data_IF_306369980288
#
_entry.id   IF_306369980288
#
_cell.length_a   1.000
_cell.length_b   1.000
_cell.length_c   1.000
_cell.angle_alpha   90.00
_cell.angle_beta   90.00
_cell.angle_gamma   90.00
#
_symmetry.space_group_name_H-M   'P 1'
#
loop_
_entity.id
_entity.type
_entity.pdbx_description
1 polymer ?
#
# COMPACT_ATOMS: atom_id res chain seq x y z
N UNK A 1 -7.53 14.21 -55.14
CA UNK A 1 -9.21 13.79 -53.99
C UNK A 1 -8.08 13.86 -52.92
N UNK A 2 -8.13 14.34 -51.72
CA UNK A 2 -7.48 14.42 -50.64
C UNK A 2 -8.32 13.96 -49.80
N UNK A 3 -8.03 12.47 -49.60
CA UNK A 3 -9.05 11.42 -48.69
C UNK A 3 -8.48 12.09 -47.37
N UNK A 4 -8.93 13.13 -46.47
CA UNK A 4 -8.42 13.16 -45.45
C UNK A 4 -9.05 12.11 -44.42
N UNK A 5 -8.70 11.10 -44.30
CA UNK A 5 -8.49 9.94 -43.60
C UNK A 5 -8.56 10.62 -41.99
N UNK A 6 -10.10 11.22 -41.41
CA UNK A 6 -10.06 11.50 -40.24
C UNK A 6 -9.48 10.51 -39.20
N UNK A 7 -8.69 10.44 -38.53
CA UNK A 7 -8.12 9.66 -37.94
C UNK A 7 -8.75 8.89 -36.41
N UNK A 8 -10.07 9.24 -36.53
CA UNK A 8 -11.48 8.34 -35.90
C UNK A 8 -10.81 7.16 -35.60
N UNK A 9 -10.54 6.59 -36.46
CA UNK A 9 -10.02 4.99 -35.65
C UNK A 9 -9.34 4.81 -34.90
N UNK A 10 -7.82 5.71 -35.30
CA UNK A 10 -6.55 5.39 -34.73
C UNK A 10 -6.52 6.28 -33.11
N UNK A 11 -7.42 7.67 -33.21
CA UNK A 11 -7.14 8.12 -31.99
C UNK A 11 -8.54 7.27 -30.76
N UNK A 12 -9.07 6.60 -31.58
CA UNK A 12 -9.78 5.82 -30.21
C UNK A 12 -9.69 4.40 -30.28
N UNK A 13 -8.68 4.06 -30.84
CA UNK A 13 -8.34 2.78 -30.87
C UNK A 13 -7.19 1.98 -29.45
N UNK A 14 -6.44 3.26 -28.95
CA UNK A 14 -5.57 2.70 -28.10
C UNK A 14 -6.40 3.28 -27.08
N UNK A 15 -7.12 4.26 -26.56
CA UNK A 15 -7.95 4.40 -25.30
C UNK A 15 -8.80 2.46 -24.88
N UNK A 16 -9.09 2.36 -26.07
CA UNK A 16 -10.37 1.17 -26.04
C UNK A 16 -9.50 -0.69 -26.09
N UNK A 17 -8.57 -0.42 -26.44
CA UNK A 17 -7.25 -1.19 -26.09
C UNK A 17 -6.64 -1.45 -24.73
N UNK A 18 -6.56 -0.44 -24.00
CA UNK A 18 -6.05 0.32 -22.66
C UNK A 18 -7.20 -0.06 -21.85
N UNK A 19 -8.26 -0.14 -22.06
CA UNK A 19 -9.50 0.05 -21.31
C UNK A 19 -9.79 -1.90 -21.04
N UNK A 20 -9.93 -2.92 -22.25
CA UNK A 20 -9.43 -3.94 -22.16
C UNK A 20 -8.92 -4.98 -21.73
N UNK A 21 -7.35 -4.29 -20.68
CA UNK A 21 -6.11 -4.69 -20.53
C UNK A 21 -6.87 -4.17 -18.62
N UNK A 22 -7.59 -2.98 -18.54
CA UNK A 22 -8.35 -2.75 -17.14
C UNK A 22 -7.28 -1.41 -16.97
N UNK A 23 -6.67 -0.76 -17.95
CA UNK A 23 -6.36 0.51 -17.90
C UNK A 23 -7.11 1.72 -18.31
N UNK A 24 -7.99 2.15 -16.83
CA UNK A 24 -8.30 3.74 -17.11
C UNK A 24 -7.51 4.67 -17.39
N UNK A 25 -7.75 5.89 -18.33
CA UNK A 25 -7.22 7.22 -19.21
C UNK A 25 -8.08 7.79 -18.70
N UNK A 26 -8.37 8.56 -17.99
CA UNK A 26 -9.32 9.75 -17.28
C UNK A 26 -9.20 10.57 -18.58
N UNK A 27 -8.39 11.27 -19.22
CA UNK A 27 -8.17 12.12 -20.11
C UNK A 27 -6.61 11.76 -21.50
N UNK A 28 -6.89 12.76 -22.17
CA UNK A 28 -6.24 12.30 -23.79
C UNK A 28 -4.53 12.54 -22.95
N UNK A 29 -4.35 14.13 -22.12
CA UNK A 29 -3.03 14.32 -21.71
C UNK A 29 -1.84 13.54 -21.03
N UNK A 30 -2.65 12.67 -20.00
CA UNK A 30 -1.87 11.49 -19.49
C UNK A 30 -1.40 10.68 -20.37
N UNK A 31 -1.85 9.97 -21.71
CA UNK A 31 -1.53 9.24 -22.55
C UNK A 31 -0.77 9.66 -23.10
N UNK A 32 -0.32 11.29 -23.72
CA UNK A 32 0.91 12.14 -24.15
C UNK A 32 2.06 12.19 -23.01
N UNK A 33 1.66 12.17 -22.07
CA UNK A 33 3.08 11.77 -20.42
C UNK A 33 3.11 10.69 -20.58
N UNK A 34 2.99 9.65 -20.45
CA UNK A 34 2.74 8.30 -21.00
C UNK A 34 4.42 7.82 -21.94
N UNK A 35 3.91 8.65 -23.00
CA UNK A 35 4.81 8.42 -24.54
C UNK A 35 6.35 8.70 -24.02
N UNK A 36 6.30 9.61 -22.90
CA UNK A 36 7.68 10.54 -22.96
C UNK A 36 8.12 10.00 -21.23
N UNK A 37 7.66 8.91 -20.63
CA UNK A 37 8.04 8.44 -19.37
C UNK A 37 9.04 7.45 -19.80
N UNK A 38 10.10 7.75 -18.74
CA UNK A 38 11.23 6.85 -18.56
C UNK A 38 11.00 6.09 -17.07
N UNK A 39 10.29 7.00 -16.40
CA UNK A 39 10.64 6.44 -14.99
C UNK A 39 9.38 6.50 -13.99
N UNK A 40 8.56 5.31 -13.85
CA UNK A 40 7.79 4.87 -13.28
C UNK A 40 7.58 4.51 -11.62
N UNK A 41 7.20 5.51 -10.86
CA UNK A 41 7.26 5.41 -9.43
C UNK A 41 6.35 4.66 -8.74
N UNK A 42 5.57 3.46 -8.20
CA UNK A 42 5.20 2.60 -7.60
C UNK A 42 4.92 3.23 -6.02
N UNK A 43 4.12 3.78 -5.66
CA UNK A 43 3.53 2.96 -4.23
C UNK A 43 3.42 1.37 -4.03
N UNK A 44 4.03 1.12 -2.79
CA UNK A 44 4.40 0.26 -2.63
C UNK A 44 3.00 -0.41 -1.50
N UNK A 45 2.28 -0.24 -1.04
CA UNK A 45 1.17 -0.66 0.04
C UNK A 45 -0.34 -0.67 -1.21
N UNK A 46 -0.89 -1.75 -1.40
CA UNK A 46 -1.93 -1.95 -2.11
C UNK A 46 -1.55 -1.40 -3.85
N UNK A 47 -0.40 -1.78 -4.22
CA UNK A 47 -0.03 -1.62 -5.15
C UNK A 47 0.97 -2.60 -5.71
N UNK A 48 2.34 -2.33 -5.11
CA UNK A 48 3.08 -3.44 -4.89
C UNK A 48 2.72 -4.59 -3.75
N UNK A 49 2.01 -4.66 -3.06
CA UNK A 49 1.11 -5.50 -2.07
C UNK A 49 -0.30 -5.23 -2.26
N UNK A 50 -0.75 -6.58 -1.73
CA UNK A 50 -2.06 -6.74 -0.85
C UNK A 50 -3.07 -5.54 -0.56
N UNK A 51 -1.82 -4.48 0.40
CA UNK A 51 -2.57 -4.00 1.06
C UNK A 51 -3.01 -3.98 2.57
N UNK A 52 -2.99 -5.49 2.91
CA UNK A 52 -3.94 -6.40 3.60
C UNK A 52 -2.35 -6.96 4.95
N UNK A 53 -1.54 -5.84 5.57
CA UNK A 53 -0.80 -6.16 6.50
C UNK A 53 -1.38 -7.49 7.29
N UNK A 54 -0.67 -8.48 7.54
CA UNK A 54 -1.09 -9.44 8.98
C UNK A 54 0.47 -9.35 10.34
N UNK A 55 -0.71 -9.41 11.34
CA UNK A 55 0.16 -9.31 12.14
C UNK A 55 1.09 -10.36 12.67
N UNK A 56 2.40 -10.45 12.59
CA UNK A 56 3.77 -11.37 12.83
C UNK A 56 4.11 -11.51 14.10
N UNK A 57 5.19 -11.09 14.17
CA UNK A 57 5.72 -11.30 15.93
C UNK A 57 5.04 -9.89 16.73
N UNK A 58 4.93 -10.19 18.15
CA UNK A 58 4.76 -9.94 18.78
C UNK A 58 5.92 -9.66 20.26
N UNK A 59 7.33 -8.66 20.05
CA UNK A 59 7.96 -8.61 21.07
C UNK A 59 7.91 -7.31 22.19
N UNK A 60 8.34 -7.90 23.47
CA UNK A 60 8.39 -6.51 24.36
C UNK A 60 8.42 -7.18 26.08
N UNK A 61 8.20 -6.31 26.42
CA UNK A 61 8.26 -6.56 28.30
C UNK A 61 7.17 -6.96 28.73
N UNK A 62 6.16 -6.25 28.09
CA UNK A 62 4.75 -6.54 28.21
C UNK A 62 4.16 -8.14 28.03
N UNK A 63 3.28 -8.69 28.14
CA UNK A 63 2.76 -10.48 27.37
C UNK A 63 2.06 -9.68 25.90
N UNK A 64 1.87 -10.35 25.18
CA UNK A 64 1.88 -10.21 23.93
C UNK A 64 0.26 -9.48 23.49
N UNK A 65 -0.43 -10.34 24.44
CA UNK A 65 -2.53 -9.86 24.34
C UNK A 65 -2.37 -8.70 24.57
N UNK A 66 -1.79 -8.36 25.42
CA UNK A 66 -1.63 -7.16 26.15
C UNK A 66 -1.27 -5.91 25.62
N UNK A 67 -0.30 -6.31 24.79
CA UNK A 67 0.72 -5.21 23.58
C UNK A 67 -0.66 -5.02 22.56
N UNK A 68 -1.01 -6.33 21.76
CA UNK A 68 -2.04 -5.91 20.84
C UNK A 68 -3.36 -5.39 21.42
N UNK A 69 -3.85 -5.98 22.60
CA UNK A 69 -5.30 -5.67 23.00
C UNK A 69 -5.32 -4.20 23.34
N UNK A 70 -4.31 -3.59 23.66
CA UNK A 70 -4.06 -1.88 23.79
C UNK A 70 -3.96 -1.02 22.31
N UNK A 71 -2.51 -1.84 21.51
CA UNK A 71 -2.58 -0.99 20.62
C UNK A 71 -3.74 -1.05 19.71
N UNK A 72 -4.61 -2.25 19.34
CA UNK A 72 -5.60 -2.19 18.12
C UNK A 72 -7.10 -1.14 19.26
N UNK A 73 -6.79 -1.28 20.53
CA UNK A 73 -8.25 -0.49 21.04
C UNK A 73 -7.79 1.21 20.98
N UNK A 74 -6.67 1.52 20.89
CA UNK A 74 -6.23 2.85 20.06
C UNK A 74 -6.05 3.11 19.17
N UNK A 75 -6.38 2.35 18.14
CA UNK A 75 -6.06 2.46 16.49
C UNK A 75 -7.26 1.83 16.06
N UNK A 76 -8.21 1.78 16.57
CA UNK A 76 -9.69 1.13 16.07
C UNK A 76 -10.40 2.49 15.36
N UNK A 77 -10.40 3.67 15.45
CA UNK A 77 -10.38 4.75 14.90
C UNK A 77 -9.54 5.03 13.40
N UNK A 78 -8.17 4.98 13.42
CA UNK A 78 -7.99 5.74 12.48
C UNK A 78 -8.01 5.65 11.07
N UNK A 79 -8.72 4.89 11.05
CA UNK A 79 -8.90 4.08 9.44
C UNK A 79 -7.74 3.21 8.72
N UNK A 80 -6.59 3.89 8.94
CA UNK A 80 -5.22 3.10 8.68
C UNK A 80 -5.05 1.76 8.33
N UNK A 81 -3.99 1.21 7.25
CA UNK A 81 -4.00 -0.40 7.15
C UNK A 81 -4.16 -1.04 8.26
N UNK A 82 -2.48 -0.46 8.82
CA UNK A 82 -2.02 -0.77 10.24
C UNK A 82 -2.95 -0.82 11.61
N UNK A 83 -3.90 -0.10 11.54
CA UNK A 83 -4.43 -0.23 12.61
C UNK A 83 -5.59 -1.24 12.54
N UNK A 84 -6.06 -1.09 11.04
CA UNK A 84 -7.38 -2.34 10.84
C UNK A 84 -6.37 -3.73 10.99
N UNK A 85 -5.13 -3.73 10.68
CA UNK A 85 -4.70 -5.41 11.08
C UNK A 85 -4.22 -5.61 12.51
N UNK A 86 -4.01 -4.67 12.98
CA UNK A 86 -4.04 -4.65 15.26
C UNK A 86 -5.65 -5.25 15.05
N UNK A 87 -6.46 -4.22 14.71
CA UNK A 87 -7.87 -4.78 15.21
C UNK A 87 -8.24 -6.22 14.82
N UNK A 88 -8.16 -6.34 14.04
CA UNK A 88 -8.36 -8.02 13.22
C UNK A 88 -7.67 -8.86 13.49
N UNK A 89 -6.70 -8.40 13.68
CA UNK A 89 -6.00 -9.38 14.93
C UNK A 89 -6.16 -9.65 16.14
N UNK A 90 -6.89 -8.86 16.95
CA UNK A 90 -7.35 -8.64 18.11
C UNK A 90 -8.25 -9.62 18.36
N UNK A 91 -9.26 -9.14 17.33
CA UNK A 91 -10.52 -9.98 17.09
C UNK A 91 -10.55 -11.60 17.07
N UNK A 92 -9.15 -11.82 16.32
CA UNK A 92 -8.60 -13.34 15.58
C UNK A 92 -8.04 -14.04 17.19
N UNK A 93 -7.77 -13.17 17.59
CA UNK A 93 -7.47 -13.81 19.37
C UNK A 93 -8.22 -14.24 20.18
N UNK A 94 -10.07 -13.56 19.85
CA UNK A 94 -10.93 -13.41 20.71
C UNK A 94 -10.34 -12.34 22.05
N UNK A 95 -9.60 -11.44 21.93
CA UNK A 95 -9.45 -9.93 22.54
C UNK A 95 -10.23 -9.27 22.45
N UNK A 96 -10.89 -8.16 23.61
CA UNK A 96 -11.77 -7.68 24.02
C UNK A 96 -10.86 -6.05 23.63
N UNK A 97 -11.67 -5.50 22.71
CA UNK A 97 -10.89 -3.76 21.91
C UNK A 97 -12.04 -3.05 23.11
N UNK A 98 -10.95 -2.17 23.70
CA UNK A 98 -12.11 -1.55 24.19
C UNK A 98 -11.97 0.30 23.64
N UNK A 99 -12.97 0.74 23.80
CA UNK A 99 -13.24 2.15 23.55
C UNK A 99 -12.14 3.34 24.01
N UNK A 100 -10.90 3.76 23.14
CA UNK A 100 -10.24 4.86 24.05
C UNK A 100 -10.90 6.23 24.09
N UNK A 101 -10.43 7.03 25.29
CA UNK A 101 -11.08 8.33 25.23
C UNK A 101 -8.82 8.93 25.40
N UNK A 102 -9.44 10.61 24.87
CA UNK A 102 -8.53 11.25 24.68
C UNK A 102 -7.63 11.02 23.84
N UNK A 103 -8.16 10.51 22.74
CA UNK A 103 -6.79 9.84 21.17
C UNK A 103 -7.23 11.69 20.61
N UNK A 104 -5.32 11.87 20.63
CA UNK A 104 -5.07 12.42 19.13
C UNK A 104 -3.93 11.85 17.92
N UNK A 105 -5.19 11.84 17.33
CA UNK A 105 -4.49 10.96 15.65
C UNK A 105 -3.78 11.66 15.40
N UNK A 106 -3.08 13.07 15.29
CA UNK A 106 -1.74 13.44 15.36
C UNK A 106 -0.18 12.67 15.80
N UNK A 107 -0.25 12.17 16.96
CA UNK A 107 0.60 11.11 17.59
C UNK A 107 0.17 10.08 17.88
N UNK A 108 -0.64 9.01 17.46
CA UNK A 108 -1.03 7.67 17.78
C UNK A 108 -1.10 7.77 19.13
N UNK A 109 -1.67 8.66 19.71
CA UNK A 109 -1.23 8.27 21.41
C UNK A 109 -3.13 8.69 21.94
N UNK A 110 -2.99 8.15 22.95
CA UNK A 110 -4.15 8.38 23.91
C UNK A 110 -4.34 7.41 25.07
N UNK A 111 -5.97 7.86 26.00
CA UNK A 111 -6.10 6.18 26.73
C UNK A 111 -6.58 5.34 26.46
N UNK A 112 -6.16 4.31 26.59
CA UNK A 112 -7.17 2.90 26.61
C UNK A 112 -7.09 2.17 28.31
N UNK A 113 -8.59 1.92 28.94
CA UNK A 113 -8.96 1.09 30.42
C UNK A 113 -8.00 2.43 31.79
N UNK A 114 -7.38 3.21 31.42
CA UNK A 114 -6.98 3.90 31.89
C UNK A 114 -5.71 4.40 32.23
N UNK A 115 -4.84 3.46 31.01
CA UNK A 115 -3.19 3.15 30.55
C UNK A 115 -2.92 4.49 29.70
N UNK A 116 -2.23 5.06 29.64
CA UNK A 116 -2.03 6.06 28.52
C UNK A 116 -1.25 4.67 27.33
N UNK A 117 -1.62 4.57 26.60
CA UNK A 117 -1.12 3.92 25.01
C UNK A 117 -0.21 5.22 23.81
N UNK A 118 0.92 4.70 23.43
CA UNK A 118 1.07 5.42 22.13
C UNK A 118 1.88 4.47 21.28
N UNK A 119 1.03 4.19 20.36
CA UNK A 119 1.01 3.82 19.03
C UNK A 119 1.89 4.22 17.84
N UNK A 120 3.01 3.88 16.70
CA UNK A 120 3.92 4.53 16.26
C UNK A 120 4.98 3.61 15.29
N UNK A 121 5.10 4.20 14.26
CA UNK A 121 6.19 3.52 13.29
C UNK A 121 7.58 4.09 13.69
N UNK A 122 8.55 3.37 13.32
CA UNK A 122 9.93 3.84 13.39
C UNK A 122 10.52 4.93 13.41
N UNK A 123 10.48 5.61 12.17
CA UNK A 123 10.08 7.17 12.60
C UNK A 123 9.56 8.34 13.78
N UNK A 124 8.61 7.83 14.23
CA UNK A 124 7.91 8.31 15.13
C UNK A 124 8.75 8.46 16.65
N UNK A 125 9.53 6.68 16.33
CA UNK A 125 10.18 6.90 17.89
C UNK A 125 12.24 6.99 17.50
N UNK A 126 12.03 8.35 16.06
CA UNK A 126 13.26 8.09 15.53
C UNK A 126 15.02 7.12 15.77
N UNK A 127 14.19 5.86 15.55
CA UNK A 127 15.10 5.07 15.52
C UNK A 127 15.18 4.93 14.44
N UNK A 128 16.66 4.04 14.29
CA UNK A 128 17.48 3.52 12.89
C UNK A 128 16.56 2.00 12.16
N UNK A 129 16.70 2.16 10.97
CA UNK A 129 15.30 0.95 10.51
C UNK A 129 16.12 0.14 10.37
N UNK A 130 15.98 -1.06 10.63
CA UNK A 130 16.89 -2.05 10.76
C UNK A 130 17.79 -2.64 9.95
N UNK A 131 18.89 -2.55 9.78
CA UNK A 131 20.03 -2.83 9.24
C UNK A 131 20.61 -4.42 9.23
N UNK A 132 20.16 -5.21 8.39
CA UNK A 132 20.31 -6.50 9.01
C UNK A 132 20.36 -7.40 7.58
N UNK A 133 20.89 -8.50 6.95
CA UNK A 133 20.59 -9.31 6.17
C UNK A 133 19.20 -10.06 5.61
N UNK A 134 18.53 -10.18 6.60
CA UNK A 134 17.11 -10.72 7.09
C UNK A 134 16.12 -9.80 6.41
N UNK A 135 16.17 -8.67 6.34
CA UNK A 135 15.62 -7.06 5.70
C UNK A 135 14.29 -7.66 4.62
N UNK A 136 14.49 -8.95 3.96
CA UNK A 136 14.22 -9.52 2.64
C UNK A 136 12.33 -9.11 2.64
N UNK A 137 11.45 -8.83 3.47
CA UNK A 137 10.19 -9.01 3.55
C UNK A 137 9.93 -7.46 3.93
N UNK A 138 8.99 -7.30 3.31
CA UNK A 138 8.01 -5.81 3.45
C UNK A 138 7.34 -5.95 5.12
N UNK A 139 8.47 -5.71 6.12
CA UNK A 139 8.05 -6.01 7.56
C UNK A 139 7.80 -4.48 8.09
N UNK A 140 6.53 -4.08 7.86
CA UNK A 140 6.69 -2.94 9.03
C UNK A 140 6.68 -3.09 10.29
N UNK A 141 7.13 -2.15 10.98
CA UNK A 141 6.89 -2.44 12.68
C UNK A 141 6.07 -1.35 13.18
N UNK A 142 5.62 -1.65 14.08
CA UNK A 142 4.44 -0.71 15.08
C UNK A 142 5.21 -0.87 16.92
N UNK A 143 5.98 0.07 17.52
CA UNK A 143 6.19 0.58 19.05
C UNK A 143 4.84 0.74 19.79
N UNK A 144 4.66 0.02 20.72
CA UNK A 144 3.56 0.09 21.61
C UNK A 144 4.40 0.69 22.68
N UNK A 145 4.20 1.92 23.77
CA UNK A 145 4.65 2.62 24.77
C UNK A 145 3.59 2.18 25.74
N UNK A 146 3.27 2.23 26.79
CA UNK A 146 2.60 2.28 28.19
C UNK A 146 3.12 3.41 28.84
N UNK A 147 2.32 4.44 29.74
CA UNK A 147 2.66 5.54 30.16
C UNK A 147 4.22 5.70 30.18
N UNK A 148 4.47 6.19 28.86
CA UNK A 148 5.86 6.35 28.55
C UNK A 148 6.92 5.91 28.32
N UNK A 149 7.09 4.33 28.93
CA UNK A 149 7.47 3.55 28.75
C UNK A 149 7.74 2.61 27.86
N UNK A 150 8.79 1.83 26.67
CA UNK A 150 8.49 1.07 25.72
C UNK A 150 7.69 -0.32 26.21
N UNK A 151 6.54 -0.39 25.88
CA UNK A 151 6.12 -2.03 25.85
C UNK A 151 6.61 -3.15 25.27
N UNK A 152 6.45 -2.50 23.90
CA UNK A 152 6.73 -3.79 23.04
C UNK A 152 6.51 -3.24 21.33
N UNK A 153 7.05 -4.40 20.59
CA UNK A 153 6.93 -3.97 18.87
C UNK A 153 6.19 -4.95 18.27
N UNK A 154 5.31 -4.49 17.90
CA UNK A 154 4.78 -5.23 16.79
C UNK A 154 4.87 -5.25 15.28
N UNK A 155 5.35 -6.42 15.18
CA UNK A 155 5.74 -6.49 13.09
C UNK A 155 5.03 -6.79 12.54
N UNK A 156 4.57 -6.30 11.50
CA UNK A 156 3.13 -6.73 10.37
C UNK A 156 4.02 -6.97 8.67
N UNK A 157 3.61 -8.12 8.29
CA UNK A 157 3.78 -8.34 7.06
C UNK A 157 2.98 -8.00 6.14
N UNK A 158 3.07 -7.36 4.86
CA UNK A 158 2.43 -7.18 3.63
C UNK A 158 2.92 -7.90 2.62
N UNK A 159 2.13 -9.01 1.71
CA UNK A 159 2.06 -10.03 0.73
C UNK A 159 2.51 -9.41 -0.65
N UNK A 160 3.85 -9.01 -0.89
CA UNK A 160 3.73 -8.96 -2.33
C UNK A 160 2.49 -9.08 -2.94
N UNK A 161 2.20 -8.53 -3.79
CA UNK A 161 1.06 -8.62 -4.55
C UNK A 161 1.79 -8.93 -6.35
N UNK A 162 1.70 -9.74 -6.80
CA UNK A 162 1.93 -10.10 -8.60
C UNK A 162 1.24 -8.78 -9.27
N UNK A 163 1.55 -7.96 -9.54
CA UNK A 163 1.62 -7.30 -10.53
C UNK A 163 1.76 -7.80 -11.97
N UNK A 164 1.09 -7.88 -12.70
CA UNK A 164 1.62 -8.69 -14.12
C UNK A 164 2.65 -7.56 -14.90
N UNK A 165 4.00 -7.56 -14.59
CA UNK A 165 4.64 -6.05 -15.21
C UNK A 165 5.29 -7.37 -16.34
N UNK A 166 4.68 -8.28 -16.80
CA UNK A 166 4.96 -8.51 -17.99
C UNK A 166 3.43 -8.14 -18.82
N UNK A 167 2.70 -7.96 -18.66
CA UNK A 167 1.35 -7.54 -19.28
C UNK A 167 1.83 -5.84 -19.92
N UNK A 168 2.41 -4.94 -19.26
CA UNK A 168 2.37 -3.42 -19.63
C UNK A 168 3.92 -4.01 -20.45
N UNK A 169 4.62 -4.61 -20.40
CA UNK A 169 5.99 -4.25 -20.92
C UNK A 169 5.68 -5.37 -22.44
N UNK A 170 4.94 -6.14 -22.21
CA UNK A 170 4.31 -6.94 -23.42
C UNK A 170 3.04 -6.14 -24.55
N UNK A 171 2.61 -5.40 -23.96
CA UNK A 171 1.71 -4.29 -24.13
C UNK A 171 1.84 -2.85 -24.95
N UNK A 172 3.40 -2.94 -24.35
CA UNK A 172 4.71 -1.84 -24.93
C UNK A 172 4.89 -2.42 -26.35
N UNK A 173 5.53 -3.66 -26.38
CA UNK A 173 5.85 -4.46 -27.50
C UNK A 173 4.55 -4.86 -28.43
N UNK A 174 3.27 -4.96 -28.19
CA UNK A 174 2.15 -5.42 -29.15
C UNK A 174 1.80 -4.05 -29.60
N UNK A 175 2.25 -2.70 -28.92
CA UNK A 175 1.74 -1.65 -29.85
C UNK A 175 3.04 -1.07 -30.34
N UNK A 176 3.83 -1.26 -30.39
CA UNK A 176 4.91 -1.32 -31.40
C UNK A 176 5.27 -1.77 -32.43
N UNK A 177 4.85 -3.04 -32.65
CA UNK A 177 4.26 -4.02 -33.45
C UNK A 177 3.24 -3.35 -34.59
N UNK A 178 2.18 -3.31 -33.98
CA UNK A 178 0.84 -3.31 -34.18
C UNK A 178 1.04 -1.71 -34.96
N UNK A 179 2.01 -0.64 -34.74
CA UNK A 179 2.40 0.52 -35.20
C UNK A 179 3.30 0.45 -36.70
N UNK A 180 4.07 -0.66 -36.57
CA UNK A 180 5.17 -0.73 -37.39
C UNK A 180 3.80 -1.68 -38.64
N UNK A 181 3.42 -2.30 -38.24
CA UNK A 181 2.25 -3.54 -38.90
C UNK A 181 1.52 -2.47 -39.64
N UNK A 182 0.82 -1.66 -39.41
CA UNK A 182 -0.03 -0.64 -39.69
C UNK A 182 0.65 0.40 -40.76
N UNK A 183 1.98 0.87 -40.67
CA UNK A 183 2.98 1.64 -41.46
C UNK A 183 3.09 1.08 -42.62
N UNK A 184 3.60 -0.33 -42.32
CA UNK A 184 4.10 -1.20 -42.95
C UNK A 184 3.11 -1.24 -44.50
N UNK A 185 1.27 -1.59 -44.03
CA UNK A 185 0.40 -1.57 -45.16
C UNK A 185 -0.15 -0.05 -45.25
N UNK A 186 0.20 0.55 -45.46
CA UNK A 186 0.03 1.99 -46.15
C UNK A 186 1.12 2.24 -46.98
N UNK A 187 1.98 1.67 -47.26
CA UNK A 187 3.08 1.74 -48.52
C UNK A 187 2.61 0.90 -49.52
#
# INVERSE_FOLDING_TARGET
>A
MLVVATPCPLILAVPVALAKEGVLVKDAGPLEALVQATVAVFDKTGTLTAGQPEVGHIEGSEHPNRILRLAASLDQASGHVVGRALVDEAHRRGLVVSRPSEVTETAGSGIVDGVRVGVGGDAYFAEAPPSGPNGSGSAMRVKVVFDGTPAGTITLEDRLQYLPPVGGALLQEAIDVAVILNALRAL
#
